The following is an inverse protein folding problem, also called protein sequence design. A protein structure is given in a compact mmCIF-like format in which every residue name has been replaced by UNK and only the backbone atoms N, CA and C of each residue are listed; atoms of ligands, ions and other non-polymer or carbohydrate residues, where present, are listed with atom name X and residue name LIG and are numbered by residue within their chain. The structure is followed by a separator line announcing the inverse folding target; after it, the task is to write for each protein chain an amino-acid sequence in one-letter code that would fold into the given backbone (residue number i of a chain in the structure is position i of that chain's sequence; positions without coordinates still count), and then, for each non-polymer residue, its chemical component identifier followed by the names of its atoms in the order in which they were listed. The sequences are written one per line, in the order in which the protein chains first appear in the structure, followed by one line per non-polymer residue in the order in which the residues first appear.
data_IF_802462485494
#
_entry.id   IF_802462485494
#
_cell.length_a   1.000
_cell.length_b   1.000
_cell.length_c   1.000
_cell.angle_alpha   90.00
_cell.angle_beta   90.00
_cell.angle_gamma   90.00
#
_symmetry.space_group_name_H-M   'P 1'
#
loop_
_entity.id
_entity.type
_entity.pdbx_description
1 polymer ?
#
# COMPACT_ATOMS: atom_id res chain seq x y z
N UNK A 1 31.21 -11.87 -12.84
CA UNK A 1 31.50 -12.71 -11.75
C UNK A 1 30.17 -13.34 -11.23
N UNK A 2 30.35 -14.58 -11.38
CA UNK A 2 29.23 -15.77 -10.67
C UNK A 2 29.80 -15.81 -9.26
N UNK A 3 28.32 -16.46 -8.65
CA UNK A 3 28.56 -16.68 -7.41
C UNK A 3 27.61 -16.65 -6.25
N UNK A 4 27.34 -18.31 -5.75
CA UNK A 4 27.01 -18.06 -4.62
C UNK A 4 25.29 -18.44 -4.49
N UNK A 5 23.86 -19.23 -5.79
CA UNK A 5 22.46 -19.71 -5.62
C UNK A 5 22.62 -20.64 -6.55
N UNK A 6 23.48 -22.12 -6.46
CA UNK A 6 23.26 -23.27 -6.89
C UNK A 6 23.99 -24.00 -6.26
N UNK A 7 23.56 -24.51 -5.07
CA UNK A 7 23.47 -26.05 -4.47
C UNK A 7 22.84 -26.24 -3.46
N UNK A 8 21.29 -26.66 -3.51
CA UNK A 8 20.65 -27.25 -2.31
C UNK A 8 19.47 -28.30 -3.21
N UNK A 9 19.90 -29.09 -3.24
CA UNK A 9 18.67 -30.10 -3.81
C UNK A 9 18.01 -30.44 -2.77
N UNK A 10 16.46 -30.84 -3.13
CA UNK A 10 15.34 -32.00 -2.17
C UNK A 10 15.09 -31.20 -0.54
N UNK A 11 13.26 -30.37 -1.44
CA UNK A 11 12.61 -31.61 -0.36
C UNK A 11 11.07 -30.46 -0.77
N UNK A 12 10.23 -31.16 -1.38
CA UNK A 12 9.10 -30.49 -1.68
C UNK A 12 8.47 -29.66 -0.47
N UNK A 13 8.50 -28.29 -0.72
CA UNK A 13 7.13 -27.59 -0.35
C UNK A 13 6.90 -27.19 -1.84
N UNK A 14 5.34 -27.16 -1.57
CA UNK A 14 4.85 -26.60 -2.68
C UNK A 14 4.58 -24.90 -1.85
N UNK A 15 4.80 -23.55 -2.84
CA UNK A 15 4.98 -22.45 -2.15
C UNK A 15 3.42 -21.90 -2.06
N UNK A 16 3.11 -22.27 -0.75
CA UNK A 16 2.12 -21.61 -0.32
C UNK A 16 2.61 -20.05 -0.37
N UNK A 17 1.97 -19.51 -0.77
CA UNK A 17 1.65 -18.17 -1.08
C UNK A 17 0.82 -17.63 -1.93
N UNK A 18 0.26 -16.62 -1.50
CA UNK A 18 -0.83 -15.61 -1.50
C UNK A 18 -1.44 -16.45 -3.44
N UNK A 19 -3.15 -16.68 -3.22
CA UNK A 19 -3.37 -17.24 -4.46
C UNK A 19 -4.02 -16.07 -5.36
N UNK A 20 -4.18 -15.98 -6.37
CA UNK A 20 -4.83 -14.94 -7.83
C UNK A 20 -5.92 -14.81 -7.01
N UNK A 21 -6.93 -15.73 -7.19
CA UNK A 21 -8.03 -15.82 -5.94
C UNK A 21 -8.62 -14.69 -4.75
N UNK A 22 -7.40 -15.51 -4.14
CA UNK A 22 -7.16 -14.35 -2.46
C UNK A 22 -7.29 -13.54 -2.83
N UNK A 23 -6.19 -12.72 -3.46
CA UNK A 23 -6.44 -11.06 -3.72
C UNK A 23 -7.94 -10.49 -4.45
N UNK A 24 -7.78 -11.37 -5.46
CA UNK A 24 -9.35 -10.57 -5.91
C UNK A 24 -10.56 -10.78 -4.99
N UNK A 25 -10.52 -11.83 -3.48
CA UNK A 25 -11.37 -12.42 -2.79
C UNK A 25 -11.56 -10.57 -1.86
N UNK A 26 -9.72 -10.45 -1.48
CA UNK A 26 -9.62 -9.64 -0.51
C UNK A 26 -10.57 -8.32 -1.38
N UNK A 27 -9.90 -7.86 -2.55
CA UNK A 27 -10.12 -6.55 -3.16
C UNK A 27 -11.55 -6.36 -3.38
N UNK A 28 -12.56 -7.53 -3.56
CA UNK A 28 -14.08 -7.60 -3.62
C UNK A 28 -15.02 -7.73 -1.88
N UNK A 29 -13.89 -8.05 -1.39
CA UNK A 29 -14.59 -7.46 0.21
C UNK A 29 -14.13 -6.12 0.40
N UNK A 30 -12.87 -5.57 0.49
CA UNK A 30 -12.64 -4.13 0.69
C UNK A 30 -13.82 -3.34 0.10
N UNK A 31 -13.63 -3.10 -0.99
CA UNK A 31 -14.84 -2.93 -2.26
C UNK A 31 -16.32 -2.46 -1.50
N UNK A 32 -16.25 -3.84 -1.07
CA UNK A 32 -18.07 -4.37 -0.49
C UNK A 32 -17.91 -3.06 0.87
N UNK A 33 -16.73 -3.62 1.42
CA UNK A 33 -17.18 -2.54 2.91
C UNK A 33 -16.90 -1.16 2.65
N UNK A 34 -15.89 -0.90 1.97
CA UNK A 34 -16.03 0.43 2.07
C UNK A 34 -16.97 1.66 0.52
N UNK A 35 -17.71 0.72 -0.38
CA UNK A 35 -18.37 1.08 -1.28
C UNK A 35 -17.38 1.36 -2.47
N UNK A 36 -16.28 0.76 -2.50
CA UNK A 36 -14.80 1.91 -3.99
C UNK A 36 -15.38 1.13 -4.64
N UNK A 37 -15.05 1.69 -6.17
CA UNK A 37 -14.94 0.88 -7.21
C UNK A 37 -13.37 1.26 -7.82
N UNK A 38 -12.85 -0.19 -8.74
CA UNK A 38 -11.21 -0.35 -8.97
C UNK A 38 -11.56 0.09 -10.61
N UNK A 39 -11.10 0.88 -10.99
CA UNK A 39 -10.66 1.07 -12.10
C UNK A 39 -9.36 1.05 -12.79
N UNK A 40 -9.49 0.48 -14.21
CA UNK A 40 -7.90 0.14 -14.78
C UNK A 40 -7.65 1.28 -15.43
N UNK A 41 -5.94 1.72 -14.57
CA UNK A 41 -5.71 3.50 -14.87
C UNK A 41 -5.31 3.50 -16.61
N UNK A 42 -4.88 2.67 -17.40
CA UNK A 42 -4.49 2.55 -18.55
C UNK A 42 -5.76 3.13 -19.29
N UNK A 43 -6.85 2.93 -19.29
CA UNK A 43 -7.93 2.64 -19.68
C UNK A 43 -8.92 3.90 -19.19
N UNK A 44 -8.39 4.81 -18.55
CA UNK A 44 -9.54 6.16 -18.06
C UNK A 44 -8.83 7.35 -18.36
N UNK A 45 -9.71 8.20 -19.25
CA UNK A 45 -9.42 9.35 -20.18
C UNK A 45 -9.20 10.35 -18.75
N UNK A 46 -9.64 10.07 -17.64
CA UNK A 46 -9.07 11.13 -16.69
C UNK A 46 -7.81 11.11 -15.82
N UNK A 47 -7.62 9.89 -16.04
CA UNK A 47 -6.42 9.71 -15.34
C UNK A 47 -5.17 10.34 -16.54
N UNK A 48 -5.18 9.95 -17.75
CA UNK A 48 -4.44 10.36 -18.99
C UNK A 48 -4.43 12.10 -18.79
N UNK A 49 -5.68 12.67 -18.14
CA UNK A 49 -5.78 14.16 -18.05
C UNK A 49 -4.53 14.51 -16.64
N UNK A 50 -4.94 13.81 -15.65
CA UNK A 50 -4.43 13.97 -14.41
C UNK A 50 -2.51 13.80 -14.54
N UNK A 51 -2.25 12.92 -15.46
CA UNK A 51 -0.92 12.97 -15.12
C UNK A 51 -0.39 13.79 -16.11
N UNK A 52 -1.34 14.43 -17.01
CA UNK A 52 -0.34 15.33 -17.93
C UNK A 52 -0.56 17.15 -16.68
N UNK A 53 -1.06 17.23 -16.00
CA UNK A 53 -1.35 18.14 -15.12
C UNK A 53 -0.26 18.02 -13.99
N UNK A 54 -0.19 17.30 -13.47
CA UNK A 54 1.13 16.93 -12.33
C UNK A 54 2.39 17.08 -13.10
N UNK A 55 2.62 16.67 -14.43
CA UNK A 55 3.66 16.82 -15.13
C UNK A 55 3.50 18.03 -15.46
N UNK A 56 3.02 18.73 -15.92
CA UNK A 56 3.13 20.42 -16.12
C UNK A 56 3.30 20.89 -14.89
N UNK A 57 3.10 20.89 -13.52
CA UNK A 57 3.63 21.33 -12.52
C UNK A 57 4.88 20.87 -12.29
N UNK A 58 5.48 19.77 -12.98
CA UNK A 58 6.81 19.30 -12.01
C UNK A 58 6.72 18.03 -11.06
N UNK A 59 5.33 17.95 -10.74
CA UNK A 59 5.32 17.16 -9.36
C UNK A 59 5.78 15.51 -9.91
N UNK A 60 5.70 15.13 -10.82
CA UNK A 60 5.69 13.39 -11.79
C UNK A 60 6.24 13.58 -13.15
N UNK A 61 6.65 12.49 -13.97
CA UNK A 61 6.41 12.11 -15.22
C UNK A 61 5.28 11.75 -15.58
N UNK A 62 4.44 11.73 -16.51
CA UNK A 62 3.40 11.18 -16.66
C UNK A 62 3.22 9.75 -17.03
N UNK A 63 4.56 9.25 -17.48
CA UNK A 63 4.54 7.95 -17.92
C UNK A 63 4.84 6.87 -16.53
N UNK A 64 5.82 7.76 -15.61
CA UNK A 64 5.69 6.88 -14.58
C UNK A 64 4.85 6.92 -13.38
N UNK A 65 3.62 8.33 -13.28
CA UNK A 65 2.26 8.20 -12.78
C UNK A 65 1.36 7.29 -12.97
N UNK A 66 1.28 6.69 -14.55
CA UNK A 66 0.34 5.95 -15.09
C UNK A 66 0.77 4.69 -14.62
N UNK A 67 2.39 4.43 -14.91
CA UNK A 67 2.38 2.77 -14.68
C UNK A 67 2.71 2.42 -13.48
N UNK A 68 3.20 3.23 -12.36
CA UNK A 68 3.28 3.10 -10.51
C UNK A 68 2.94 3.64 -9.89
N UNK A 69 2.30 3.60 -10.07
CA UNK A 69 1.16 4.37 -9.03
C UNK A 69 -0.27 4.11 -8.92
N UNK A 70 -0.55 3.82 -7.96
CA UNK A 70 -2.13 4.06 -7.75
C UNK A 70 -2.73 5.37 -7.13
N UNK A 71 -3.75 5.31 -7.84
CA UNK A 71 -4.54 6.59 -7.09
C UNK A 71 -5.58 6.66 -6.56
N UNK A 72 -6.48 7.20 -5.62
CA UNK A 72 -7.65 6.90 -4.70
C UNK A 72 -8.08 8.24 -4.91
N UNK A 73 -9.71 8.58 -5.62
CA UNK A 73 -10.47 9.58 -5.95
C UNK A 73 -11.73 9.71 -5.30
N UNK A 74 -12.12 10.07 -4.36
CA UNK A 74 -13.62 9.93 -3.43
C UNK A 74 -13.16 8.32 -3.41
N UNK A 75 -14.18 7.94 -3.83
CA UNK A 75 -14.64 6.23 -3.57
C UNK A 75 -14.10 5.28 -4.59
N UNK A 76 -12.86 5.77 -6.25
CA UNK A 76 -12.84 5.29 -7.47
C UNK A 76 -11.31 5.43 -6.70
N UNK A 77 -10.72 3.89 -6.92
CA UNK A 77 -8.99 3.66 -6.82
C UNK A 77 -8.96 3.05 -8.34
N UNK A 78 -7.88 3.99 -8.67
CA UNK A 78 -7.07 3.31 -10.34
C UNK A 78 -6.25 2.66 -10.10
N UNK A 79 -6.04 1.52 -10.51
CA UNK A 79 -4.88 0.87 -10.39
C UNK A 79 -3.64 0.43 -11.48
N UNK A 80 -2.80 0.37 -11.86
CA UNK A 80 -2.09 0.26 -12.97
C UNK A 80 -1.45 -0.85 -13.59
N UNK A 81 -2.71 -1.91 -12.67
CA UNK A 81 -2.26 -3.46 -12.78
C UNK A 81 -3.82 -4.08 -12.83
N UNK A 82 -4.08 -5.42 -13.45
CA UNK A 82 -5.30 -6.04 -13.00
C UNK A 82 -5.14 -6.84 -11.76
N UNK A 83 -6.23 -6.64 -10.87
CA UNK A 83 -6.08 -7.19 -9.46
C UNK A 83 -6.04 -8.83 -9.83
N UNK A 84 -5.20 -9.42 -9.17
CA UNK A 84 -4.92 -10.54 -8.92
C UNK A 84 -3.92 -11.45 -10.10
N UNK A 85 -3.85 -10.53 -10.89
CA UNK A 85 -2.95 -11.03 -12.19
C UNK A 85 -0.90 -10.57 -11.70
N UNK A 86 -0.46 -11.19 -11.33
CA UNK A 86 1.32 -10.98 -11.03
C UNK A 86 1.64 -10.40 -12.54
N UNK A 87 2.16 -9.38 -11.96
CA UNK A 87 3.17 -8.45 -12.75
C UNK A 87 4.35 -7.68 -12.49
N UNK A 88 5.61 -7.71 -13.61
CA UNK A 88 6.23 -6.87 -13.00
C UNK A 88 6.24 -5.44 -12.25
N UNK A 89 6.61 -5.52 -11.11
CA UNK A 89 6.36 -4.29 -9.95
C UNK A 89 4.92 -4.30 -9.50
N UNK A 90 4.06 -5.52 -9.79
CA UNK A 90 2.59 -5.89 -8.94
C UNK A 90 2.75 -6.89 -8.33
N UNK A 91 3.80 -7.38 -8.04
CA UNK A 91 3.08 -9.21 -7.26
C UNK A 91 2.28 -9.55 -6.44
N UNK A 92 1.58 -10.35 -6.49
CA UNK A 92 0.41 -10.37 -5.52
C UNK A 92 -0.04 -9.75 -4.24
N UNK A 93 1.09 -9.91 -3.51
CA UNK A 93 1.61 -9.43 -2.30
C UNK A 93 1.27 -7.93 -1.99
N UNK A 94 1.95 -7.40 -2.96
CA UNK A 94 2.08 -5.79 -3.11
C UNK A 94 0.90 -5.24 -3.83
N UNK A 95 -0.34 -6.18 -4.27
CA UNK A 95 -1.85 -6.17 -4.80
C UNK A 95 -2.17 -5.91 -3.46
N UNK A 96 -2.14 -6.96 -2.26
CA UNK A 96 -2.96 -6.63 -0.39
C UNK A 96 -2.78 -5.17 -0.39
N UNK A 97 -1.10 -5.51 -0.15
CA UNK A 97 -0.97 -4.43 0.46
C UNK A 97 -1.50 -2.96 0.33
N UNK A 98 -1.16 -2.36 -1.31
CA UNK A 98 -1.66 -1.51 -2.09
C UNK A 98 -3.64 -1.14 -1.78
N UNK A 99 -4.20 -2.42 -2.03
CA UNK A 99 -5.57 -2.50 -1.77
C UNK A 99 -5.73 -1.70 -0.06
N UNK A 100 -5.25 -2.29 0.78
CA UNK A 100 -5.27 -1.79 2.46
C UNK A 100 -4.96 -0.49 1.97
N UNK A 101 -3.92 0.16 1.58
CA UNK A 101 -3.11 1.20 1.63
C UNK A 101 -4.38 2.74 0.69
N UNK A 102 -4.80 2.43 -0.67
CA UNK A 102 -5.89 2.77 -1.07
C UNK A 102 -6.91 3.06 -0.59
N UNK A 103 -7.62 1.69 0.49
CA UNK A 103 -8.92 2.04 1.06
C UNK A 103 -8.46 2.79 1.89
N UNK A 104 -7.36 2.86 2.53
CA UNK A 104 -6.92 4.14 3.75
C UNK A 104 -7.07 5.59 3.46
N UNK A 105 -6.84 6.03 2.40
CA UNK A 105 -7.20 6.80 1.42
C UNK A 105 -9.08 7.52 1.32
N UNK A 106 -9.68 6.12 1.07
CA UNK A 106 -11.05 6.27 1.15
C UNK A 106 -11.67 6.71 2.83
N UNK A 107 -10.94 6.40 3.49
CA UNK A 107 -10.85 6.48 4.87
C UNK A 107 -10.99 8.12 5.26
N UNK A 108 -9.49 8.36 4.61
CA UNK A 108 -9.71 9.92 5.16
C UNK A 108 -10.29 10.64 4.47
N UNK A 109 -10.56 10.53 3.04
CA UNK A 109 -11.57 11.15 2.22
C UNK A 109 -13.11 10.98 2.84
N UNK A 110 -13.63 9.82 3.53
CA UNK A 110 -14.89 10.13 4.48
C UNK A 110 -14.73 11.11 5.52
N UNK A 111 -13.12 10.82 6.41
CA UNK A 111 -13.43 12.01 7.75
C UNK A 111 -12.95 13.47 7.52
N UNK A 112 -12.40 13.57 6.28
CA UNK A 112 -12.15 15.38 6.04
C UNK A 112 -13.15 15.47 4.38
N UNK A 113 -13.38 14.85 4.00
CA UNK A 113 -14.46 15.54 2.59
C UNK A 113 -13.10 16.11 2.00
N UNK A 114 -13.87 16.50 0.70
CA UNK A 114 -12.98 17.62 -0.53
C UNK A 114 -11.77 17.98 -0.17
N UNK A 115 -11.65 18.50 1.88
CA UNK A 115 -10.32 19.31 2.20
C UNK A 115 -9.35 18.34 2.15
N UNK A 116 -9.75 16.79 2.01
CA UNK A 116 -7.93 16.11 1.69
C UNK A 116 -7.89 16.02 0.55
N UNK A 117 -8.52 15.59 -0.32
CA UNK A 117 -8.02 15.73 -1.93
C UNK A 117 -7.21 17.57 -2.01
N UNK A 118 -7.72 18.60 -1.59
CA UNK A 118 -7.16 19.72 -1.68
C UNK A 118 -6.24 20.16 -0.93
N UNK A 119 -5.94 19.44 0.15
CA UNK A 119 -4.50 19.71 1.04
C UNK A 119 -3.72 18.60 0.20
N UNK A 120 -3.90 17.85 -0.35
CA UNK A 120 -2.68 16.39 -0.48
C UNK A 120 -2.35 17.34 -2.03
N UNK A 121 -2.96 17.83 -2.74
CA UNK A 121 -2.63 18.44 -3.81
C UNK A 121 -1.77 19.83 -3.65
N UNK A 122 -1.95 20.52 -3.01
CA UNK A 122 -1.81 22.12 -2.62
C UNK A 122 -0.03 21.76 -1.79
N UNK A 123 -0.39 20.92 -0.79
CA UNK A 123 0.46 21.06 0.69
C UNK A 123 1.10 19.79 0.62
N UNK A 124 2.50 20.01 0.31
CA UNK A 124 3.53 18.64 0.58
C UNK A 124 3.59 18.34 1.80
N UNK A 125 3.33 18.86 3.01
CA UNK A 125 3.63 18.34 4.35
C UNK A 125 2.25 17.40 4.44
N UNK A 126 1.03 18.15 4.37
CA UNK A 126 -0.41 17.67 4.00
C UNK A 126 -0.34 16.28 3.43
N UNK A 127 0.37 16.23 2.02
CA UNK A 127 0.59 14.94 1.48
C UNK A 127 1.45 14.32 2.34
N UNK A 128 2.15 14.13 2.62
CA UNK A 128 3.20 13.49 3.40
C UNK A 128 2.51 12.85 4.63
N UNK A 129 1.74 13.78 5.77
CA UNK A 129 1.17 13.36 6.50
C UNK A 129 0.25 12.56 6.17
N UNK A 130 -0.51 12.48 5.26
CA UNK A 130 -1.87 11.60 4.80
C UNK A 130 -1.23 10.15 3.98
N UNK A 131 0.03 10.50 3.46
CA UNK A 131 0.60 9.30 2.85
C UNK A 131 1.41 8.77 4.05
N UNK A 132 1.99 8.83 5.12
CA UNK A 132 2.64 8.37 6.21
C UNK A 132 1.29 7.92 6.93
N UNK A 133 0.21 8.30 7.42
CA UNK A 133 -1.02 7.71 7.71
C UNK A 133 -1.45 6.70 7.08
N UNK A 134 -1.68 6.38 5.49
CA UNK A 134 -1.52 5.56 4.57
C UNK A 134 -0.47 4.46 4.53
N UNK A 135 0.66 4.76 4.63
CA UNK A 135 1.95 4.05 4.93
C UNK A 135 1.49 3.17 6.28
N UNK A 136 1.31 3.46 7.43
CA UNK A 136 0.91 2.52 8.82
C UNK A 136 0.19 1.36 8.21
N UNK A 137 -0.56 1.33 6.87
CA UNK A 137 -1.24 -0.18 6.54
C UNK A 137 -0.60 -1.31 6.16
N UNK A 138 0.65 -0.49 5.58
CA UNK A 138 1.73 -1.07 4.95
C UNK A 138 2.74 -1.87 6.20
N UNK A 139 2.85 -1.12 7.58
CA UNK A 139 3.13 -1.74 8.15
C UNK A 139 2.83 -2.85 9.54
N UNK A 140 1.69 -2.66 9.30
CA UNK A 140 0.69 -3.38 9.87
C UNK A 140 -0.20 -4.67 9.18
N UNK A 141 0.16 -4.59 7.97
CA UNK A 141 0.35 -6.18 7.14
C UNK A 141 1.64 -6.51 6.78
N UNK A 142 2.70 -5.82 7.14
CA UNK A 142 4.09 -6.16 6.89
C UNK A 142 4.17 -7.36 8.27
N UNK A 143 3.30 -6.47 9.70
CA UNK A 143 4.03 -7.28 10.70
C UNK A 143 3.12 -8.49 10.83
N UNK A 144 2.08 -8.40 10.20
CA UNK A 144 0.95 -9.95 10.13
C UNK A 144 1.51 -10.50 9.57
N UNK A 145 2.53 -10.61 8.38
CA UNK A 145 3.08 -11.42 7.08
C UNK A 145 4.08 -12.42 7.69
N UNK A 146 4.58 -11.35 8.06
CA UNK A 146 6.36 -11.65 8.59
C UNK A 146 6.86 -11.39 9.97
N UNK A 147 6.18 -11.04 10.47
CA UNK A 147 6.60 -10.58 12.40
C UNK A 147 7.08 -9.71 12.30
N UNK A 148 7.80 -8.84 11.50
CA UNK A 148 9.04 -7.38 11.88
C UNK A 148 8.38 -6.56 10.96
N UNK A 149 9.01 -5.61 11.49
CA UNK A 149 8.78 -4.37 11.20
C UNK A 149 9.58 -3.71 9.78
N UNK A 150 8.96 -2.92 8.50
CA UNK A 150 10.36 -2.39 7.80
C UNK A 150 10.76 -1.34 8.68
N UNK A 151 11.77 -0.41 8.13
CA UNK A 151 12.01 0.38 8.43
C UNK A 151 11.54 1.38 8.10
N UNK A 152 11.36 2.23 9.13
CA UNK A 152 10.25 3.60 8.67
C UNK A 152 10.96 4.95 7.77
N UNK A 153 12.55 4.74 7.99
CA UNK A 153 12.92 5.57 7.02
C UNK A 153 13.04 5.35 5.31
N UNK A 154 13.41 4.23 5.38
CA UNK A 154 13.57 3.50 4.06
C UNK A 154 11.91 3.67 3.67
N UNK A 155 10.66 3.89 4.46
CA UNK A 155 9.34 3.34 3.67
C UNK A 155 9.05 4.90 3.99
N UNK A 156 8.97 5.86 4.48
CA UNK A 156 9.22 7.13 4.08
C UNK A 156 9.89 7.94 2.81
N UNK A 157 11.28 7.58 2.44
CA UNK A 157 12.08 8.09 1.54
C UNK A 157 11.45 8.09 -0.13
N UNK A 158 10.24 6.75 0.26
CA UNK A 158 8.95 6.81 -1.02
C UNK A 158 8.65 8.58 -1.24
N UNK A 159 8.19 8.72 -0.74
CA UNK A 159 7.42 10.23 -0.83
C UNK A 159 8.20 11.41 -1.85
N UNK A 160 9.54 10.89 -1.53
CA UNK A 160 10.31 11.88 -2.98
C UNK A 160 9.56 11.50 -3.96
N UNK A 161 9.27 10.93 -3.99
CA UNK A 161 8.74 10.67 -5.72
C UNK A 161 6.78 11.08 -5.55
N UNK A 162 6.33 11.86 -4.49
CA UNK A 162 5.18 12.36 -4.39
C UNK A 162 5.55 13.77 -4.33
N UNK A 163 6.58 14.26 -4.66
CA UNK A 163 7.10 16.10 -4.29
C UNK A 163 7.16 16.27 -2.99
N UNK A 164 7.20 15.65 -2.32
CA UNK A 164 7.31 16.23 -0.57
C UNK A 164 8.72 16.53 -0.40
N UNK A 165 9.30 17.67 0.73
CA UNK A 165 10.19 17.93 0.86
C UNK A 165 10.77 17.17 1.94
N UNK A 166 12.47 16.75 1.48
CA UNK A 166 13.06 16.45 2.70
C UNK A 166 12.89 16.82 4.60
N UNK A 167 12.60 17.71 4.52
CA UNK A 167 11.86 17.76 5.92
C UNK A 167 10.75 17.05 6.40
N UNK A 168 9.50 17.53 4.91
CA UNK A 168 8.28 16.81 5.21
C UNK A 168 8.46 15.17 5.25
N UNK A 169 9.49 14.22 4.71
CA UNK A 169 9.71 13.13 5.28
C UNK A 169 10.37 12.62 6.01
N UNK A 170 11.24 13.90 6.68
CA UNK A 170 11.75 13.53 7.98
C UNK A 170 10.85 13.23 8.82
N UNK A 171 9.65 14.12 9.14
CA UNK A 171 8.51 13.76 10.26
C UNK A 171 7.34 13.10 9.70
N UNK A 172 7.33 12.13 8.75
CA UNK A 172 6.29 11.30 8.39
C UNK A 172 7.67 10.07 8.39
N UNK A 173 8.99 9.56 8.14
CA UNK A 173 9.56 9.13 8.98
C UNK A 173 9.38 8.52 10.64
N UNK A 174 9.23 9.51 11.04
CA UNK A 174 9.21 9.95 12.59
C UNK A 174 7.34 9.27 13.24
N UNK A 175 6.85 9.62 12.35
CA UNK A 175 5.56 8.99 12.67
C UNK A 175 5.17 7.79 12.01
N UNK A 176 5.82 7.45 11.35
CA UNK A 176 6.03 5.96 10.71
C UNK A 176 6.92 5.03 12.01
N UNK A 177 7.79 5.77 12.30
CA UNK A 177 8.66 4.69 13.55
C UNK A 177 7.38 4.65 14.70
N UNK A 178 7.00 6.15 15.32
CA UNK A 178 6.16 5.89 16.50
C UNK A 178 5.14 4.59 15.94
N UNK A 179 4.41 4.71 14.82
CA UNK A 179 3.27 3.62 14.49
C UNK A 179 3.89 2.03 14.27
N UNK A 180 5.56 1.63 13.75
CA UNK A 180 5.87 0.86 14.10
C UNK A 180 6.20 0.17 15.46
N UNK A 181 5.88 0.99 16.31
CA UNK A 181 5.96 0.48 17.85
C UNK A 181 4.84 -0.39 18.12
N UNK A 182 3.63 0.84 17.84
CA UNK A 182 2.29 0.30 18.03
C UNK A 182 1.91 -0.91 17.44
N UNK A 183 2.62 -0.98 16.49
CA UNK A 183 2.07 -2.19 15.15
C UNK A 183 2.91 -3.70 16.40
N UNK A 184 4.43 -3.46 16.57
CA UNK A 184 5.34 -4.20 17.24
C UNK A 184 4.26 -4.84 18.65
N UNK A 185 3.78 -3.95 19.10
CA UNK A 185 2.71 -4.29 20.39
C UNK A 185 1.59 -4.87 20.20
N UNK A 186 1.39 -5.10 18.99
CA UNK A 186 0.03 -6.08 17.97
C UNK A 186 -1.05 -5.08 17.70
N UNK A 187 -0.77 -3.71 18.00
CA UNK A 187 -1.56 -2.43 17.65
C UNK A 187 -1.97 -2.66 16.13
N UNK A 188 -3.07 -2.43 15.76
CA UNK A 188 -3.82 -2.24 14.83
C UNK A 188 -4.44 -0.90 14.64
N UNK A 189 -4.02 -0.31 14.11
CA UNK A 189 -4.48 1.04 14.11
C UNK A 189 -5.51 1.41 13.08
N UNK A 190 -5.17 1.60 11.27
CA UNK A 190 -5.97 1.87 10.76
C UNK A 190 -7.15 1.08 9.97
N UNK A 191 -8.13 1.71 9.89
CA UNK A 191 -9.50 1.23 9.24
C UNK A 191 -9.51 0.16 8.58
N UNK A 192 -9.07 0.45 7.23
CA UNK A 192 -8.61 -0.44 5.68
C UNK A 192 -7.25 -1.46 6.44
N UNK A 193 -6.67 -1.23 7.69
CA UNK A 193 -6.25 -2.85 8.15
C UNK A 193 -6.84 -3.43 8.66
N UNK A 194 -7.66 -3.10 9.54
CA UNK A 194 -8.36 -3.73 10.53
C UNK A 194 -9.33 -4.49 9.40
N UNK A 195 -9.76 -4.21 8.90
CA UNK A 195 -10.64 -4.70 7.58
C UNK A 195 -9.87 -5.81 6.91
N UNK A 196 -8.81 -5.57 6.61
CA UNK A 196 -7.99 -5.94 5.64
C UNK A 196 -7.72 -7.53 6.39
N UNK A 197 -6.64 -7.80 7.71
CA UNK A 197 -6.60 -8.00 8.42
C UNK A 197 -7.77 -9.17 9.29
N UNK A 198 -8.12 -8.76 9.13
CA UNK A 198 -9.58 -9.43 9.63
C UNK A 198 -10.00 -10.86 8.64
N UNK A 199 -10.01 -9.99 7.24
CA UNK A 199 -10.12 -11.12 5.70
C UNK A 199 -9.36 -12.09 5.57
N UNK A 200 -7.92 -11.71 5.79
CA UNK A 200 -6.83 -12.39 6.07
C UNK A 200 -6.70 -13.41 6.96
N UNK A 201 -6.83 -12.93 7.94
CA UNK A 201 -7.20 -13.96 9.19
C UNK A 201 -7.84 -14.78 9.28
N UNK A 202 -9.04 -14.65 8.08
CA UNK A 202 -10.26 -15.72 8.22
C UNK A 202 -9.20 -16.90 7.32
N UNK A 203 -9.73 -16.06 5.97
CA UNK A 203 -9.48 -16.86 4.47
C UNK A 203 -8.05 -17.56 4.35
N UNK A 204 -7.05 -16.81 4.64
CA UNK A 204 -5.58 -17.21 4.50
C UNK A 204 -5.00 -17.14 5.54
N UNK A 205 -4.88 -17.50 6.97
CA UNK A 205 -4.42 -17.80 7.96
C UNK A 205 -3.20 -18.35 7.89
N UNK A 206 -2.80 -19.44 7.31
CA UNK A 206 -1.38 -19.83 6.76
C UNK A 206 -0.16 -18.75 6.69
N UNK A 207 -0.63 -17.89 5.82
CA UNK A 207 -0.01 -16.75 5.59
C UNK A 207 0.60 -16.05 6.70
N UNK A 208 -0.25 -15.98 8.39
CA UNK A 208 0.50 -15.42 9.10
C UNK A 208 1.49 -15.57 9.75
N UNK A 209 2.23 -14.47 9.81
CA UNK A 209 3.89 -14.72 10.68
C UNK A 209 3.41 -15.27 12.06
N UNK A 210 3.99 -16.72 12.48
CA UNK A 210 3.68 -17.44 13.67
C UNK A 210 4.58 -16.59 14.79
N UNK A 211 3.96 -16.46 15.89
CA UNK A 211 4.43 -15.19 16.87
C UNK A 211 6.06 -16.60 16.93
N UNK A 212 7.27 -15.55 17.47
CA UNK A 212 8.33 -15.89 17.43
C UNK A 212 7.83 -16.93 19.12
N UNK A 213 8.03 -17.78 19.45
CA UNK A 213 7.78 -18.51 20.73
C UNK A 213 8.82 -17.47 21.79
N UNK A 214 8.28 -16.94 22.45
CA UNK A 214 9.19 -16.21 23.49
C UNK A 214 10.32 -16.92 24.18
N UNK A 215 11.44 -17.46 23.41
CA UNK A 215 12.03 -17.95 24.07
C UNK A 215 13.06 -17.02 25.42
#
# INVERSE_FOLDING_TARGET
MKGLLQSIPLIGSAFVDIRPEEVRGLWRAMQEHFRTTVVNKQNSFEMQAIAQGLQALGITRRDRFLRNFTTTIGRRIYTPFEVGVPQTGWPLWSQVVICAHEHQHVVQHDREGVAFEVSYLADRAARARWEAEAYRSNLELHFWRYGTTPSAHQMASVLSSYGCRPEDIEVAAKSLALSALIVWQGGIVNESSKVALAWLGEHVPHLRARPASLR
#
